data_IF_868528075611
#
_entry.id   IF_868528075611
#
_cell.length_a   1.000
_cell.length_b   1.000
_cell.length_c   1.000
_cell.angle_alpha   90.00
_cell.angle_beta   90.00
_cell.angle_gamma   90.00
#
_symmetry.space_group_name_H-M   'P 1'
#
loop_
_entity.id
_entity.type
_entity.pdbx_description
1 polymer ?
#
# COMPACT_ATOMS: atom_id res chain seq x y z
N UNK A 1 7.41 -2.65 2.62
CA UNK A 1 6.19 -3.19 1.92
C UNK A 1 5.26 -3.32 2.83
N UNK A 2 3.91 -2.82 2.70
CA UNK A 2 2.43 -3.04 3.82
C UNK A 2 1.52 -2.54 2.41
N UNK A 3 0.42 -3.58 2.63
CA UNK A 3 -0.73 -2.92 2.00
C UNK A 3 -2.24 -2.48 2.80
N UNK A 4 -2.78 -2.05 2.38
CA UNK A 4 -4.56 -1.94 3.12
C UNK A 4 -5.26 -1.91 2.57
N UNK A 5 -6.75 -2.38 3.25
CA UNK A 5 -8.04 -2.35 2.70
C UNK A 5 -9.00 -1.70 3.14
N UNK A 6 -10.55 -1.92 3.26
CA UNK A 6 -10.97 -1.03 4.12
C UNK A 6 -11.43 -1.97 5.86
N UNK A 7 -11.19 -3.37 5.38
CA UNK A 7 -10.72 -4.02 6.63
C UNK A 7 -9.87 -4.07 7.65
N UNK A 8 -8.81 -3.59 7.18
CA UNK A 8 -7.74 -4.02 7.91
C UNK A 8 -6.27 -3.52 7.13
N UNK A 9 -5.06 -4.01 7.40
CA UNK A 9 -4.00 -3.97 7.47
C UNK A 9 -2.64 -5.42 6.74
N UNK A 10 -2.32 -5.15 5.57
CA UNK A 10 -1.83 -6.38 5.52
C UNK A 10 -0.58 -6.54 6.06
N UNK A 11 0.18 -7.92 6.02
CA UNK A 11 1.35 -7.94 6.93
C UNK A 11 2.36 -7.45 6.53
N UNK A 12 3.11 -6.84 7.66
CA UNK A 12 4.23 -5.89 7.08
C UNK A 12 5.65 -6.69 6.23
N UNK A 13 5.84 -6.19 5.03
CA UNK A 13 6.98 -7.05 4.90
C UNK A 13 8.28 -6.31 5.10
N UNK A 14 8.75 -6.66 5.85
CA UNK A 14 10.78 -6.20 5.89
C UNK A 14 11.80 -6.57 4.83
N UNK A 15 12.54 -5.58 3.95
CA UNK A 15 13.87 -6.15 2.92
C UNK A 15 14.63 -5.34 3.98
N UNK A 16 15.20 -6.52 4.42
CA UNK A 16 16.60 -6.69 4.96
C UNK A 16 17.64 -6.26 4.47
N UNK A 17 17.85 -6.21 2.94
CA UNK A 17 19.22 -5.95 2.06
C UNK A 17 18.23 -5.46 1.16
N UNK A 18 19.22 -4.08 0.48
CA UNK A 18 19.26 -3.48 -1.01
C UNK A 18 18.03 -3.15 -1.13
N UNK A 19 17.26 -2.83 -2.10
CA UNK A 19 16.68 -2.14 -2.60
C UNK A 19 15.63 -3.11 -3.54
N UNK A 20 14.45 -2.40 -3.64
CA UNK A 20 13.43 -3.47 -4.34
C UNK A 20 13.16 -2.89 -5.63
N UNK A 21 13.41 -4.50 -6.24
CA UNK A 21 13.71 -4.63 -8.43
C UNK A 21 12.35 -5.20 -8.58
N UNK A 22 11.71 -5.90 -9.40
CA UNK A 22 10.29 -6.50 -10.04
C UNK A 22 10.76 -7.37 -9.75
N UNK A 23 11.31 -8.31 -10.26
CA UNK A 23 11.98 -9.49 -9.45
C UNK A 23 11.85 -10.36 -8.19
N UNK A 24 12.05 -9.06 -7.28
CA UNK A 24 11.67 -8.76 -5.53
C UNK A 24 10.82 -8.75 -5.32
N UNK A 25 10.22 -7.88 -5.81
CA UNK A 25 8.59 -6.89 -5.79
C UNK A 25 7.58 -8.78 -6.00
N UNK A 26 7.92 -9.00 -7.50
CA UNK A 26 6.84 -10.32 -7.54
C UNK A 26 7.30 -11.39 -6.81
N UNK A 27 8.36 -11.48 -6.25
CA UNK A 27 8.66 -12.93 -4.74
C UNK A 27 8.26 -12.86 -3.92
N UNK A 28 8.22 -11.66 -3.72
CA UNK A 28 8.50 -11.49 -1.94
C UNK A 28 7.42 -10.61 -1.35
N UNK A 29 6.53 -9.93 -2.46
CA UNK A 29 5.08 -8.90 -2.02
C UNK A 29 3.80 -9.34 -2.59
N UNK A 30 4.31 -9.36 -3.93
CA UNK A 30 2.83 -9.85 -4.29
C UNK A 30 2.17 -11.03 -4.28
N UNK A 31 2.63 -11.91 -3.89
CA UNK A 31 2.11 -13.45 -3.30
C UNK A 31 1.47 -13.12 -1.76
N UNK A 32 2.10 -12.82 -1.18
CA UNK A 32 1.27 -11.77 0.18
C UNK A 32 0.16 -10.96 -0.38
N UNK A 33 0.05 -10.11 -0.76
CA UNK A 33 -0.63 -9.15 -1.32
C UNK A 33 -2.24 -10.04 -1.54
N UNK A 34 -1.56 -10.61 -2.70
CA UNK A 34 -2.90 -12.05 -3.43
C UNK A 34 -3.32 -12.80 -1.97
N UNK A 35 -2.52 -13.52 -1.41
CA UNK A 35 -3.32 -14.40 -0.47
C UNK A 35 -3.92 -13.88 0.86
N UNK A 36 -3.74 -12.02 0.67
CA UNK A 36 -4.17 -11.24 2.17
C UNK A 36 -5.65 -10.62 1.59
N UNK A 37 -5.90 -10.45 0.15
CA UNK A 37 -6.95 -9.98 -0.55
C UNK A 37 -7.50 -11.32 -0.70
N UNK A 38 -7.62 -11.94 -1.23
CA UNK A 38 -8.15 -13.64 -0.91
C UNK A 38 -8.97 -13.89 0.03
N UNK A 39 -8.25 -13.64 0.98
CA UNK A 39 -8.70 -13.81 2.59
C UNK A 39 -9.18 -13.10 3.40
N UNK A 40 -9.17 -12.00 2.72
CA UNK A 40 -10.24 -10.35 3.02
C UNK A 40 -11.73 -10.73 2.12
N UNK A 41 -11.49 -10.72 1.10
CA UNK A 41 -12.35 -10.53 0.53
C UNK A 41 -13.16 -11.47 -1.32
N UNK A 42 -12.20 -12.76 -0.31
CA UNK A 42 -12.18 -13.72 -1.91
C UNK A 42 -11.99 -13.20 -2.69
N UNK A 43 -13.05 -13.31 -3.94
CA UNK A 43 -12.38 -13.22 -5.24
C UNK A 43 -13.29 -11.35 -5.91
N UNK A 44 -13.91 -10.87 -4.74
CA UNK A 44 -14.31 -9.77 -4.98
C UNK A 44 -13.34 -8.63 -4.90
N UNK A 45 -11.85 -8.05 -5.34
CA UNK A 45 -11.54 -6.97 -4.74
C UNK A 45 -10.62 -6.43 -6.06
N UNK A 46 -9.90 -5.22 -6.21
CA UNK A 46 -9.09 -4.28 -7.11
C UNK A 46 -7.90 -4.56 -6.02
N UNK A 47 -6.44 -4.56 -7.07
CA UNK A 47 -5.22 -4.77 -6.46
C UNK A 47 -4.77 -2.96 -7.30
N UNK A 48 -4.09 -2.18 -6.00
CA UNK A 48 -3.59 -1.03 -6.89
C UNK A 48 -2.02 -0.55 -6.05
N UNK A 49 -1.33 0.29 -6.85
CA UNK A 49 -0.28 0.23 -6.64
C UNK A 49 0.37 1.93 -7.26
N UNK A 50 1.24 2.55 -6.62
CA UNK A 50 1.87 3.55 -7.40
C UNK A 50 2.71 3.09 -8.55
N UNK A 51 3.37 4.34 -9.54
CA UNK A 51 4.05 4.12 -10.48
C UNK A 51 5.51 3.75 -10.40
N UNK A 52 5.98 3.11 -8.90
CA UNK A 52 7.01 3.15 -8.99
C UNK A 52 7.81 1.87 -9.84
N UNK A 53 9.14 1.91 -10.26
CA UNK A 53 10.38 1.19 -11.21
C UNK A 53 9.70 -0.09 -11.36
N UNK A 54 9.70 -0.41 -9.81
CA UNK A 54 9.40 -2.25 -9.96
C UNK A 54 7.88 -2.69 -10.35
N UNK A 55 6.85 -1.41 -10.12
CA UNK A 55 5.57 -1.82 -10.33
C UNK A 55 5.33 -1.82 -11.54
N UNK A 56 6.13 -0.45 -12.16
CA UNK A 56 5.31 -0.35 -13.93
C UNK A 56 6.36 -1.42 -14.83
N UNK A 57 7.03 -2.21 -14.86
CA UNK A 57 7.66 -2.91 -14.81
C UNK A 57 6.83 -4.18 -15.84
N UNK A 58 7.22 -4.82 -16.88
CA UNK A 58 6.11 -5.26 -17.76
C UNK A 58 5.67 -6.97 -17.37
N UNK A 59 7.13 -7.36 -16.56
CA UNK A 59 6.85 -9.08 -16.23
C UNK A 59 5.68 -8.57 -14.54
N UNK A 60 6.27 -6.82 -14.38
CA UNK A 60 5.18 -7.27 -12.67
C UNK A 60 3.92 -7.04 -13.03
N UNK A 61 3.71 -6.57 -14.37
CA UNK A 61 2.05 -5.60 -14.58
C UNK A 61 1.31 -6.95 -14.89
N UNK A 62 2.43 -8.12 -15.88
CA UNK A 62 1.90 -9.25 -16.51
C UNK A 62 1.37 -10.11 -15.18
N UNK A 63 2.17 -10.49 -14.26
CA UNK A 63 1.44 -10.74 -12.68
C UNK A 63 0.66 -10.70 -12.60
N UNK A 64 0.11 -9.29 -12.11
CA UNK A 64 -0.52 -8.42 -11.47
C UNK A 64 -2.05 -8.84 -12.35
N UNK A 65 -1.88 -8.76 -13.76
CA UNK A 65 -2.95 -9.21 -14.59
C UNK A 65 -3.46 -10.91 -14.65
N UNK A 66 -1.96 -11.40 -14.55
CA UNK A 66 -2.43 -13.22 -14.47
C UNK A 66 -2.73 -13.69 -13.35
N UNK A 67 -3.00 -13.03 -12.08
CA UNK A 67 -3.02 -13.86 -10.60
C UNK A 67 -3.95 -12.66 -9.82
N UNK A 68 -3.87 -11.25 -10.02
CA UNK A 68 -5.24 -10.89 -9.17
C UNK A 68 -6.86 -10.67 -10.05
N UNK A 69 -7.88 -10.80 -8.80
CA UNK A 69 -9.14 -11.00 -9.68
C UNK A 69 -9.43 -9.76 -10.24
N UNK A 70 -8.84 -8.43 -10.07
CA UNK A 70 -8.58 -7.33 -10.80
C UNK A 70 -7.23 -6.37 -9.99
N UNK A 71 -6.93 -5.40 -11.26
CA UNK A 71 -6.18 -4.77 -10.87
C UNK A 71 -5.92 -3.07 -11.57
N UNK A 72 -5.47 -2.20 -10.83
CA UNK A 72 -5.45 -0.75 -11.52
C UNK A 72 -3.77 -1.19 -12.59
N UNK A 73 -3.76 -1.24 -13.18
CA UNK A 73 -2.41 -1.31 -13.91
C UNK A 73 -1.48 0.47 -14.06
N UNK A 74 -0.74 0.27 -14.85
CA UNK A 74 0.44 1.44 -14.69
C UNK A 74 -0.58 2.27 -15.80
N UNK A 75 -1.17 2.41 -16.53
CA UNK A 75 -1.86 3.16 -17.59
C UNK A 75 -3.30 4.04 -17.17
N UNK A 76 -3.73 2.90 -16.13
CA UNK A 76 -4.89 3.89 -15.24
C UNK A 76 -4.33 4.58 -14.09
N UNK A 77 -3.20 4.43 -13.28
CA UNK A 77 -2.55 5.02 -12.07
C UNK A 77 -2.57 6.09 -12.42
N UNK A 78 -2.57 7.61 -12.32
CA UNK A 78 -1.81 8.42 -12.47
C UNK A 78 -0.26 9.01 -11.81
N UNK A 79 0.27 9.18 -12.62
CA UNK A 79 2.09 9.53 -11.72
C UNK A 79 1.48 10.96 -10.85
N UNK A 80 2.71 10.83 -9.87
CA UNK A 80 2.52 11.83 -8.53
C UNK A 80 1.54 11.81 -8.37
N UNK A 81 0.52 10.69 -8.21
CA UNK A 81 -0.54 10.66 -7.32
C UNK A 81 -0.82 10.24 -6.08
N UNK A 82 0.20 11.17 -4.89
CA UNK A 82 -0.23 10.22 -3.46
C UNK A 82 -1.14 10.31 -2.89
N UNK A 83 -2.33 11.79 -3.39
CA UNK A 83 -3.31 11.94 -2.93
C UNK A 83 -4.69 11.30 -2.86
N UNK A 84 -3.89 10.09 -3.58
CA UNK A 84 -5.05 9.13 -4.37
C UNK A 84 -4.81 7.74 -3.48
N UNK A 85 -3.69 7.77 -2.77
CA UNK A 85 -2.92 6.49 -2.47
C UNK A 85 -3.34 6.35 -0.58
N UNK A 86 -4.13 5.32 -0.33
CA UNK A 86 -4.52 5.45 0.94
C UNK A 86 -3.35 5.39 2.00
N UNK A 87 -2.23 4.71 1.47
CA UNK A 87 -0.88 5.02 1.91
C UNK A 87 -0.12 5.92 2.57
N UNK A 88 -0.50 6.78 1.56
CA UNK A 88 0.58 8.18 1.29
C UNK A 88 0.02 9.34 2.29
N UNK A 89 -1.43 9.66 1.58
CA UNK A 89 -2.00 10.40 2.74
C UNK A 89 -2.90 10.10 3.80
N UNK A 90 -2.35 8.74 4.47
CA UNK A 90 -2.55 8.38 5.93
C UNK A 90 -2.13 7.86 6.36
N UNK A 91 -2.23 6.30 6.06
CA UNK A 91 -1.70 5.29 6.80
C UNK A 91 -0.23 5.28 7.26
N UNK A 92 0.46 5.89 6.12
CA UNK A 92 2.19 6.49 6.55
C UNK A 92 2.18 7.17 7.76
N UNK A 93 1.74 8.30 7.77
CA UNK A 93 1.48 9.60 8.99
C UNK A 93 1.51 8.55 10.39
N UNK A 94 0.40 7.80 10.73
CA UNK A 94 -0.59 7.19 11.26
C UNK A 94 0.31 6.37 11.80
N UNK A 95 1.00 5.45 11.15
CA UNK A 95 1.87 4.29 11.42
C UNK A 95 3.11 4.88 11.63
N UNK A 96 3.86 6.22 11.65
CA UNK A 96 5.19 7.04 12.25
C UNK A 96 5.15 7.51 13.42
N UNK A 97 3.60 8.02 14.10
CA UNK A 97 2.81 8.17 15.05
C UNK A 97 2.85 7.63 16.16
N UNK A 98 2.62 6.17 15.69
CA UNK A 98 2.55 5.12 17.06
C UNK A 98 3.95 4.33 17.13
N UNK A 99 4.97 4.71 16.42
CA UNK A 99 6.37 4.27 16.32
C UNK A 99 6.78 4.94 17.83
N UNK A 100 6.77 4.09 18.85
CA UNK A 100 7.80 4.63 19.83
C UNK A 100 9.51 4.74 19.63
N UNK A 101 9.77 5.71 19.00
CA UNK A 101 10.77 6.01 18.77
C UNK A 101 12.15 6.33 19.77
N UNK A 102 12.03 6.41 20.88
CA UNK A 102 12.70 6.48 22.18
C UNK A 102 13.75 5.15 22.29
N UNK A 103 12.83 3.97 21.74
CA UNK A 103 13.13 2.10 22.12
C UNK A 103 14.15 2.25 20.26
N UNK A 104 14.18 3.07 19.62
CA UNK A 104 14.73 2.88 18.27
C UNK A 104 16.39 2.98 18.00
N UNK A 105 17.19 2.33 18.57
CA UNK A 105 18.70 2.49 18.43
C UNK A 105 19.25 1.77 17.95
N UNK A 106 18.81 1.03 17.05
CA UNK A 106 19.00 -0.02 16.46
C UNK A 106 18.39 -0.53 15.02
N UNK A 107 18.95 -0.96 13.86
CA UNK A 107 18.18 -1.84 12.67
C UNK A 107 17.34 -2.88 13.50
N UNK A 108 17.61 -3.55 14.64
CA UNK A 108 16.91 -4.66 14.97
C UNK A 108 15.40 -4.55 15.59
N UNK A 109 15.89 -3.18 16.53
CA UNK A 109 14.80 -2.46 17.47
C UNK A 109 13.59 -1.87 16.70
N UNK A 110 14.30 -1.28 15.88
CA UNK A 110 13.54 -0.36 14.32
C UNK A 110 12.52 -1.26 13.87
N UNK A 111 12.81 -2.37 13.48
CA UNK A 111 11.96 -3.82 13.06
C UNK A 111 11.07 -4.22 13.86
N UNK A 112 11.59 -4.17 15.55
CA UNK A 112 10.51 -4.62 16.11
C UNK A 112 9.24 -3.37 16.44
N UNK A 113 9.84 -2.36 16.34
CA UNK A 113 9.05 -1.05 16.40
C UNK A 113 7.63 -1.15 15.38
N UNK A 114 8.38 -1.07 14.06
CA UNK A 114 7.67 -1.16 13.10
C UNK A 114 6.70 -2.47 13.27
N UNK A 115 6.88 -3.90 13.37
CA UNK A 115 6.33 -4.86 13.51
C UNK A 115 5.09 -4.51 14.13
N UNK A 116 5.45 -3.86 15.90
CA UNK A 116 4.11 -3.64 16.66
C UNK A 116 3.16 -2.09 16.82
N UNK A 117 3.88 -1.62 15.62
CA UNK A 117 2.83 -0.12 15.45
C UNK A 117 2.29 -0.65 13.99
N UNK A 118 2.13 -1.17 13.17
CA UNK A 118 1.42 -2.23 12.22
C UNK A 118 0.05 -2.77 12.93
N UNK A 119 0.46 -3.57 14.41
CA UNK A 119 -0.54 -4.07 15.06
C UNK A 119 -1.73 -3.26 15.48
N UNK A 120 -1.13 -1.82 15.99
CA UNK A 120 -1.63 -0.69 16.31
C UNK A 120 -2.57 0.33 16.01
N UNK A 121 -2.24 0.34 14.72
CA UNK A 121 -2.98 0.91 13.70
C UNK A 121 -4.72 0.88 13.72
N UNK A 122 -5.53 2.19 14.26
CA UNK A 122 -6.66 1.25 14.79
C UNK A 122 -7.62 1.32 13.25
N UNK A 123 -8.47 0.42 13.26
CA UNK A 123 -9.57 -0.11 12.02
C UNK A 123 -10.59 0.98 11.66
N UNK A 124 -10.66 1.72 12.63
CA UNK A 124 -11.42 2.84 11.91
C UNK A 124 -10.80 3.78 11.40
N UNK A 125 -9.53 3.94 12.09
CA UNK A 125 -8.39 4.75 10.90
C UNK A 125 -8.26 4.17 9.26
N UNK A 126 -8.28 2.85 9.18
CA UNK A 126 -8.17 2.14 7.97
C UNK A 126 -9.22 2.47 7.04
N UNK A 127 -10.45 2.19 8.14
CA UNK A 127 -11.20 1.91 7.09
C UNK A 127 -12.16 3.70 6.58
N UNK A 128 -12.02 4.64 7.20
CA UNK A 128 -12.08 5.73 7.20
C UNK A 128 -11.10 5.99 5.72
N UNK A 129 -9.61 6.20 6.00
CA UNK A 129 -8.66 6.12 4.77
C UNK A 129 -9.05 5.82 3.60
N UNK A 130 -9.58 4.04 3.83
CA UNK A 130 -10.25 3.66 2.12
C UNK A 130 -11.31 4.28 1.64
N UNK A 131 -12.24 4.62 2.82
CA UNK A 131 -13.73 5.31 2.28
C UNK A 131 -13.78 6.69 1.80
N UNK A 132 -12.40 7.33 2.28
CA UNK A 132 -12.46 8.66 1.64
C UNK A 132 -12.06 8.68 0.19
N UNK A 133 -11.31 7.67 -0.61
CA UNK A 133 -10.85 7.11 -1.40
C UNK A 133 -11.47 7.66 -3.06
N UNK A 134 -13.14 7.59 -2.94
CA UNK A 134 -13.58 7.83 -3.68
C UNK A 134 -14.21 9.42 -3.79
N UNK A 135 -14.01 9.52 -2.45
CA UNK A 135 -14.54 11.71 -2.44
C UNK A 135 -13.26 12.59 -2.80
N UNK A 136 -11.79 11.72 -2.88
CA UNK A 136 -10.57 12.35 -2.85
C UNK A 136 -10.80 12.32 -4.72
N UNK A 137 -10.87 11.17 -5.24
CA UNK A 137 -10.98 11.07 -6.98
C UNK A 137 -11.99 11.80 -7.50
N UNK A 138 -13.18 12.21 -6.92
CA UNK A 138 -14.37 13.14 -6.96
C UNK A 138 -13.43 14.79 -6.96
N UNK A 139 -13.22 14.87 -5.99
CA UNK A 139 -12.44 16.19 -5.73
C UNK A 139 -11.20 16.43 -6.80
N UNK A 140 -10.37 15.55 -6.77
CA UNK A 140 -9.38 15.72 -8.00
C UNK A 140 -9.88 16.29 -9.68
N UNK A 141 -11.04 15.35 -9.45
CA UNK A 141 -11.59 15.70 -11.16
C UNK A 141 -12.09 16.88 -11.52
N UNK A 142 -12.88 17.54 -9.90
CA UNK A 142 -13.33 19.46 -9.84
C UNK A 142 -12.50 19.88 -9.90
N UNK A 143 -10.85 19.34 -9.71
CA UNK A 143 -9.74 20.77 -9.78
C UNK A 143 -8.75 20.35 -11.25
N UNK A 144 -9.19 19.51 -12.23
CA UNK A 144 -8.63 19.15 -13.12
C UNK A 144 -7.75 18.64 -12.57
N UNK A 145 -7.39 17.59 -12.58
CA UNK A 145 -6.38 17.11 -12.19
C UNK A 145 -5.46 17.16 -11.02
N UNK A 146 -5.73 18.69 -10.80
CA UNK A 146 -4.67 18.87 -9.45
C UNK A 146 -4.49 18.62 -8.23
N UNK A 147 -3.52 18.98 -7.60
CA UNK A 147 -3.28 18.22 -6.23
C UNK A 147 -4.50 18.85 -5.22
N UNK A 148 -4.31 17.90 -4.52
CA UNK A 148 -5.67 18.21 -3.21
C UNK A 148 -5.03 19.09 -2.15
N UNK A 149 -5.63 20.11 -1.69
CA UNK A 149 -5.47 20.91 -0.36
C UNK A 149 -6.49 20.80 0.26
#
# INVERSE_FOLDING_TARGET
WLGVCSKDVSPLVIFEQGTVNHNRYIKEVLPIALKYGNYVFGNDWTYQQDGAKPHTHHLTQQWCHDNFPAFIDKDHWPPNSPDLNSLDYCIWDEFVKIINWNKVTSKTTLIQELKKAVKKIQKDVVFESCNSWTNRLYRMAQHDGDYLR
#
